data_IF_610537053787
#
_entry.id   IF_610537053787
#
_cell.length_a   1.000
_cell.length_b   1.000
_cell.length_c   1.000
_cell.angle_alpha   90.00
_cell.angle_beta   90.00
_cell.angle_gamma   90.00
#
_symmetry.space_group_name_H-M   'P 1'
#
loop_
_entity.id
_entity.type
_entity.pdbx_description
1 polymer ?
#
# COMPACT_ATOMS: atom_id res chain seq x y z
N UNK A 1 21.18 27.57 -18.31
CA UNK A 1 21.04 26.11 -18.52
C UNK A 1 20.70 25.45 -17.83
N UNK A 2 19.40 25.02 -16.83
CA UNK A 2 19.03 23.68 -15.89
C UNK A 2 19.74 22.62 -16.39
N UNK A 3 20.54 22.28 -15.76
CA UNK A 3 21.30 20.89 -15.29
C UNK A 3 20.04 19.45 -15.33
N UNK A 4 20.37 18.71 -16.36
CA UNK A 4 19.51 17.54 -15.65
C UNK A 4 19.57 17.19 -14.72
N UNK A 5 20.58 17.11 -13.93
CA UNK A 5 21.77 16.74 -12.62
C UNK A 5 21.09 17.79 -11.68
N UNK A 6 20.57 19.03 -12.14
CA UNK A 6 20.29 20.14 -11.31
C UNK A 6 18.72 19.69 -10.88
N UNK A 7 17.95 19.09 -11.43
CA UNK A 7 16.56 18.61 -11.25
C UNK A 7 16.18 17.34 -10.65
N UNK A 8 17.19 16.49 -11.13
CA UNK A 8 17.06 15.01 -10.27
C UNK A 8 16.65 15.19 -9.09
N UNK A 9 17.58 15.92 -8.19
CA UNK A 9 17.38 16.04 -6.53
C UNK A 9 16.37 16.48 -5.98
N UNK A 10 15.48 17.30 -6.97
CA UNK A 10 14.22 18.10 -6.39
C UNK A 10 13.09 17.48 -6.42
N UNK A 11 13.34 16.44 -7.72
CA UNK A 11 12.38 15.66 -8.37
C UNK A 11 12.62 14.23 -7.67
N UNK A 12 13.42 13.46 -7.37
CA UNK A 12 13.70 12.69 -6.53
C UNK A 12 12.71 12.73 -4.60
N UNK A 13 13.56 13.87 -4.32
CA UNK A 13 12.78 14.38 -3.08
C UNK A 13 11.55 14.74 -2.90
N UNK A 14 10.65 15.15 -4.14
CA UNK A 14 8.87 15.06 -4.25
C UNK A 14 8.69 14.00 -4.28
N UNK A 15 9.36 12.99 -5.61
CA UNK A 15 8.68 11.63 -5.58
C UNK A 15 8.96 10.94 -4.40
N UNK A 16 9.78 11.44 -3.64
CA UNK A 16 9.89 10.36 -2.41
C UNK A 16 8.62 10.98 -1.15
N UNK A 17 8.58 12.02 -1.18
CA UNK A 17 7.99 12.59 -0.56
C UNK A 17 6.59 12.18 -0.48
N UNK A 18 5.79 12.49 -1.63
CA UNK A 18 4.53 12.17 -2.41
C UNK A 18 4.20 10.56 -2.07
N UNK A 19 5.42 9.88 -2.32
CA UNK A 19 5.35 7.97 -1.55
C UNK A 19 4.75 8.03 -0.26
N UNK A 20 6.05 8.64 0.32
CA UNK A 20 5.75 8.50 1.78
C UNK A 20 4.62 8.98 2.48
N UNK A 21 3.76 10.07 1.64
CA UNK A 21 2.77 10.67 2.04
C UNK A 21 1.66 10.18 1.82
N UNK A 22 1.54 9.09 0.82
CA UNK A 22 0.54 8.79 0.41
C UNK A 22 0.59 7.46 1.00
N UNK A 23 1.22 6.88 1.48
CA UNK A 23 1.70 5.60 2.52
C UNK A 23 1.15 5.74 3.67
N UNK A 24 1.64 7.11 4.35
CA UNK A 24 1.04 7.17 5.58
C UNK A 24 -0.50 7.51 5.61
N UNK A 25 -0.80 8.43 4.71
CA UNK A 25 -2.18 9.18 4.67
C UNK A 25 -3.50 8.06 4.57
N UNK A 26 -2.86 7.32 3.03
CA UNK A 26 -4.08 6.16 3.12
C UNK A 26 -3.99 5.33 4.39
N UNK A 27 -3.02 4.95 4.70
CA UNK A 27 -2.96 3.63 6.10
C UNK A 27 -3.92 3.64 7.27
N UNK A 28 -3.04 4.95 7.41
CA UNK A 28 -3.27 5.31 8.69
C UNK A 28 -4.48 6.57 9.29
N UNK A 29 -4.88 7.43 7.96
CA UNK A 29 -6.05 8.63 7.99
C UNK A 29 -7.33 7.82 7.57
N UNK A 30 -7.12 7.88 6.06
CA UNK A 30 -8.53 7.36 5.17
C UNK A 30 -8.68 5.92 5.77
N UNK A 31 -7.74 5.15 5.87
CA UNK A 31 -8.80 3.41 6.42
C UNK A 31 -9.32 3.85 7.43
N UNK A 32 -8.95 4.33 8.14
CA UNK A 32 -9.04 4.51 9.72
C UNK A 32 -10.64 5.33 9.95
N UNK A 33 -10.53 6.83 9.21
CA UNK A 33 -11.65 7.71 9.05
C UNK A 33 -12.50 6.75 8.64
N UNK A 34 -12.51 6.32 7.07
CA UNK A 34 -13.25 5.73 6.32
C UNK A 34 -14.17 4.39 6.95
N UNK A 35 -13.08 3.56 7.71
CA UNK A 35 -13.78 2.55 8.67
C UNK A 35 -15.00 2.57 9.77
N UNK A 36 -14.41 3.96 10.63
CA UNK A 36 -15.70 4.60 11.53
C UNK A 36 -16.70 5.29 10.90
N UNK A 37 -16.48 6.00 10.03
CA UNK A 37 -17.62 6.67 9.00
C UNK A 37 -18.62 6.19 8.34
N UNK A 38 -18.35 5.44 7.97
CA UNK A 38 -19.09 4.44 6.92
C UNK A 38 -19.47 3.45 7.50
N UNK A 39 -20.93 2.97 6.75
CA UNK A 39 -21.28 1.10 7.17
C UNK A 39 -20.38 0.21 6.53
N UNK A 40 -20.60 -0.36 7.16
CA UNK A 40 -19.52 -1.88 6.76
C UNK A 40 -19.80 -1.75 5.01
N UNK A 41 -21.41 -2.18 4.15
CA UNK A 41 -21.28 -2.24 2.83
C UNK A 41 -20.47 -0.97 2.10
N UNK A 42 -20.66 -0.20 2.21
CA UNK A 42 -19.97 1.28 1.94
C UNK A 42 -18.42 1.36 1.74
N UNK A 43 -17.81 1.26 3.17
CA UNK A 43 -16.77 0.85 3.23
C UNK A 43 -16.05 -0.12 2.50
N UNK A 44 -16.70 -1.46 2.16
CA UNK A 44 -16.07 -2.39 1.82
C UNK A 44 -16.09 -1.88 0.12
N UNK A 45 -17.52 -1.50 -0.50
CA UNK A 45 -17.37 -0.90 -1.61
C UNK A 45 -16.42 0.38 -2.03
N UNK A 46 -15.87 1.54 -1.30
CA UNK A 46 -15.13 1.81 -0.90
C UNK A 46 -13.19 1.69 -1.39
N UNK A 47 -13.39 0.81 -0.13
CA UNK A 47 -11.96 -0.27 -0.36
C UNK A 47 -11.35 -0.89 -1.50
N UNK A 48 -12.79 -1.38 -2.41
CA UNK A 48 -12.80 -2.22 -3.15
C UNK A 48 -11.96 -1.36 -4.61
N UNK A 49 -12.26 -0.52 -4.52
CA UNK A 49 -11.79 0.73 -5.72
C UNK A 49 -10.63 1.26 -5.28
N UNK A 50 -10.47 1.56 -4.07
CA UNK A 50 -9.08 2.63 -3.30
C UNK A 50 -8.08 1.55 -3.28
N UNK A 51 -7.95 0.07 -3.10
CA UNK A 51 -6.91 -1.28 -2.85
C UNK A 51 -5.67 -0.94 -3.96
N UNK A 52 -6.59 -1.17 -5.49
CA UNK A 52 -6.11 -1.35 -6.48
C UNK A 52 -4.99 0.04 -6.91
N UNK A 53 -5.92 1.05 -6.71
CA UNK A 53 -5.24 2.69 -6.71
C UNK A 53 -4.61 3.02 -6.08
N UNK A 54 -4.13 2.46 -4.90
CA UNK A 54 -3.14 3.09 -3.73
C UNK A 54 -1.97 2.28 -3.87
N UNK A 55 -2.06 0.64 -4.56
CA UNK A 55 -0.37 -0.52 -4.71
C UNK A 55 -0.26 0.64 -6.13
N UNK A 56 -1.28 0.79 -7.05
CA UNK A 56 -0.30 1.11 -8.07
C UNK A 56 0.40 2.92 -7.98
N UNK A 57 -0.27 3.44 -7.39
CA UNK A 57 0.30 4.27 -6.61
C UNK A 57 1.32 4.42 -6.32
N UNK A 58 1.93 3.63 -4.65
CA UNK A 58 2.91 3.14 -4.03
C UNK A 58 3.65 2.64 -4.95
N UNK A 59 3.55 1.80 -5.94
CA UNK A 59 4.58 1.02 -6.65
C UNK A 59 5.36 2.09 -7.80
N UNK A 60 4.34 2.89 -8.54
CA UNK A 60 5.14 3.61 -9.69
C UNK A 60 5.41 4.92 -8.76
N UNK A 61 5.11 5.27 -7.64
CA UNK A 61 6.21 6.41 -6.76
C UNK A 61 7.68 5.62 -6.44
N UNK A 62 7.37 4.60 -5.85
CA UNK A 62 8.70 3.59 -5.74
C UNK A 62 9.34 3.68 -6.84
N UNK A 63 8.77 3.33 -7.93
CA UNK A 63 9.97 3.74 -9.51
C UNK A 63 9.91 4.58 -9.64
N UNK A 64 9.28 5.63 -9.49
CA UNK A 64 9.84 6.99 -9.82
C UNK A 64 10.83 7.67 -8.80
N UNK A 65 10.68 7.20 -7.45
CA UNK A 65 11.47 7.48 -6.98
C UNK A 65 12.66 6.65 -6.95
N UNK A 66 12.69 5.43 -7.46
CA UNK A 66 14.09 4.55 -7.76
C UNK A 66 14.92 5.52 -8.68
N UNK A 67 14.07 5.63 -10.03
CA UNK A 67 14.81 6.03 -11.54
C UNK A 67 15.26 7.66 -10.74
N UNK A 68 15.12 8.40 -10.14
CA UNK A 68 15.44 9.00 -9.93
C UNK A 68 16.55 9.87 -8.56
N UNK A 69 17.04 8.43 -8.26
CA UNK A 69 18.38 8.64 -7.35
C UNK A 69 19.42 9.54 -7.69
N UNK A 70 20.14 10.15 -7.01
CA UNK A 70 21.36 11.11 -7.68
C UNK A 70 22.46 10.41 -7.24
N UNK A 71 23.25 10.48 -7.87
CA UNK A 71 23.96 11.39 -8.96
C UNK A 71 23.32 10.41 -10.60
N UNK A 72 23.84 9.08 -10.33
CA UNK A 72 23.97 8.36 -11.45
C UNK A 72 22.47 7.36 -11.16
N UNK A 73 21.24 8.13 -11.07
CA UNK A 73 20.25 6.84 -11.14
C UNK A 73 20.22 6.12 -10.12
N UNK A 74 19.33 4.18 -10.59
CA UNK A 74 19.18 3.02 -9.25
C UNK A 74 20.50 2.73 -9.34
N UNK A 75 21.55 2.90 -9.97
CA UNK A 75 23.22 2.22 -9.81
C UNK A 75 23.58 3.01 -8.54
N UNK A 76 23.18 4.19 -8.29
CA UNK A 76 23.70 4.52 -6.79
C UNK A 76 22.80 4.04 -6.01
N UNK A 77 22.28 3.71 -5.53
CA UNK A 77 21.44 2.88 -4.27
C UNK A 77 22.43 1.74 -4.36
N UNK A 78 22.97 0.84 -4.79
CA UNK A 78 23.98 -0.16 -4.53
C UNK A 78 25.16 0.16 -4.08
N UNK A 79 25.39 1.37 -3.89
CA UNK A 79 26.69 1.82 -2.91
C UNK A 79 26.86 1.57 -1.58
N UNK A 80 25.33 1.57 -1.39
CA UNK A 80 25.49 1.57 0.54
C UNK A 80 24.11 0.49 0.74
N UNK A 81 24.64 -0.40 2.01
CA UNK A 81 23.31 -1.48 2.01
C UNK A 81 22.23 -0.85 2.51
N UNK A 82 22.46 0.46 3.48
CA UNK A 82 21.61 1.38 3.92
C UNK A 82 20.42 1.70 3.11
N UNK A 83 20.76 1.77 1.82
CA UNK A 83 20.03 2.64 0.82
C UNK A 83 19.26 1.56 -0.07
N UNK A 84 20.52 0.44 -1.17
CA UNK A 84 19.41 -0.46 -1.40
C UNK A 84 18.97 -1.81 -0.49
N UNK A 85 19.21 -2.00 0.24
CA UNK A 85 18.15 -3.14 1.46
C UNK A 85 16.76 -2.62 1.73
N UNK A 86 16.55 -1.52 2.41
CA UNK A 86 15.33 -0.78 2.22
C UNK A 86 14.48 -0.71 1.13
N UNK A 87 15.43 0.02 -0.03
CA UNK A 87 14.58 0.15 -1.42
C UNK A 87 14.08 -1.57 -1.87
N UNK A 88 15.39 -2.40 -1.86
CA UNK A 88 14.32 -3.63 -2.04
C UNK A 88 13.32 -4.76 -1.90
N UNK A 89 13.35 -4.24 -0.26
CA UNK A 89 12.74 -4.55 0.91
C UNK A 89 11.47 -4.44 0.51
N UNK A 90 10.86 -2.43 -0.05
CA UNK A 90 9.75 -2.23 -0.41
C UNK A 90 9.40 -1.92 -1.41
N UNK A 91 10.41 -2.54 -2.90
CA UNK A 91 10.17 -3.29 -3.86
C UNK A 91 9.20 -4.47 -3.65
N UNK A 92 9.95 -5.64 -3.07
CA UNK A 92 9.63 -6.33 -2.68
C UNK A 92 8.14 -6.67 -2.63
N UNK A 93 8.02 -6.13 -1.30
CA UNK A 93 6.78 -6.37 -0.36
C UNK A 93 5.64 -5.25 -1.14
N UNK A 94 5.82 -4.45 -1.86
CA UNK A 94 4.85 -3.49 -3.02
C UNK A 94 4.34 -4.11 -4.14
N UNK A 95 5.29 -5.01 -4.47
CA UNK A 95 5.22 -5.57 -6.04
C UNK A 95 4.04 -7.35 -5.61
N UNK A 96 4.64 -7.82 -4.48
CA UNK A 96 3.52 -8.97 -3.85
C UNK A 96 1.90 -8.24 -3.51
N UNK A 97 2.16 -7.09 -2.93
CA UNK A 97 0.67 -6.33 -2.94
C UNK A 97 0.38 -5.83 -4.29
N UNK A 98 0.86 -5.27 -4.89
CA UNK A 98 0.18 -5.29 -6.06
C UNK A 98 -0.18 -5.92 -6.85
N UNK A 99 0.75 -7.59 -7.08
CA UNK A 99 0.41 -8.51 -8.21
C UNK A 99 -0.18 -9.32 -7.26
N UNK A 100 -0.03 -9.89 -6.41
CA UNK A 100 -0.67 -10.76 -5.71
C UNK A 100 -1.50 -10.73 -4.80
N UNK A 101 -1.32 -10.05 -3.19
CA UNK A 101 -2.21 -9.85 -2.18
C UNK A 101 -3.42 -9.18 -2.37
N UNK A 102 -3.15 -7.96 -3.17
CA UNK A 102 -4.35 -7.06 -3.74
C UNK A 102 -5.02 -7.72 -4.59
N UNK A 103 -4.75 -8.16 -5.35
CA UNK A 103 -5.79 -9.00 -6.82
C UNK A 103 -6.59 -10.05 -5.85
N UNK A 104 -5.98 -11.02 -5.55
CA UNK A 104 -6.78 -12.02 -3.93
C UNK A 104 -7.66 -11.59 -2.91
N UNK A 105 -6.81 -10.60 -2.62
CA UNK A 105 -7.90 -9.88 -1.66
C UNK A 105 -9.70 -9.07 -2.16
N UNK A 106 -9.20 -8.70 -3.47
CA UNK A 106 -10.37 -8.04 -4.30
C UNK A 106 -11.21 -9.10 -4.68
N UNK A 107 -10.81 -10.01 -4.94
CA UNK A 107 -11.21 -11.06 -5.69
C UNK A 107 -12.10 -12.05 -4.74
N UNK A 108 -11.87 -12.06 -3.39
CA UNK A 108 -12.15 -12.55 -2.55
C UNK A 108 -13.41 -11.58 -1.69
N UNK A 109 -13.11 -10.51 -1.60
CA UNK A 109 -14.25 -9.58 -1.37
C UNK A 109 -15.26 -9.21 -2.41
N UNK A 110 -15.49 -9.68 -3.77
CA UNK A 110 -16.20 -9.81 -4.34
C UNK A 110 -17.11 -11.15 -4.46
N UNK A 111 -16.30 -12.58 -4.10
CA UNK A 111 -16.76 -13.71 -4.09
C UNK A 111 -17.98 -13.13 -2.61
N UNK A 112 -17.31 -12.63 -1.28
CA UNK A 112 -18.37 -12.54 0.08
C UNK A 112 -19.24 -11.40 -0.62
N UNK A 113 -19.40 -10.66 -1.56
CA UNK A 113 -20.78 -10.10 -1.52
C UNK A 113 -21.47 -10.52 -2.57
N UNK A 114 -21.25 -11.69 -3.45
CA UNK A 114 -22.05 -12.32 -4.58
C UNK A 114 -22.82 -13.39 -3.47
N UNK A 115 -21.77 -13.96 -2.41
CA UNK A 115 -22.32 -14.83 -1.35
C UNK A 115 -23.32 -14.25 -0.39
N UNK A 116 -23.32 -13.33 0.01
CA UNK A 116 -24.24 -12.76 0.97
C UNK A 116 -25.45 -12.15 -0.01
N UNK A 117 -25.18 -12.01 -1.68
CA UNK A 117 -26.58 -11.77 -2.23
C UNK A 117 -27.11 -13.18 -2.05
N UNK A 118 -26.46 -14.48 -1.98
CA UNK A 118 -27.57 -15.74 -2.66
C UNK A 118 -27.79 -16.31 -1.20
N UNK A 119 -27.05 -15.69 -0.39
CA UNK A 119 -27.41 -16.01 1.26
C UNK A 119 -29.39 -15.46 1.17
N UNK A 120 -29.09 -14.46 0.86
CA UNK A 120 -30.23 -13.87 0.60
C UNK A 120 -31.43 -13.19 2.14
N UNK A 121 -30.62 -12.40 2.82
CA UNK A 121 -31.28 -11.64 3.46
C UNK A 121 -31.92 -12.51 4.39
N UNK A 122 -31.78 -13.63 4.97
CA UNK A 122 -31.89 -14.84 5.94
C UNK A 122 -31.47 -13.99 7.47
N UNK A 123 -31.21 -12.89 7.44
CA UNK A 123 -31.04 -12.12 9.03
C UNK A 123 -32.30 -10.92 9.07
N UNK A 124 -33.31 -11.53 9.59
CA UNK A 124 -34.35 -10.82 9.68
C UNK A 124 -33.32 -10.15 10.74
N UNK A 125 -33.53 -9.27 11.62
CA UNK A 125 -33.20 -8.06 12.95
C UNK A 125 -33.07 -9.49 14.18
N UNK A 126 -33.83 -9.91 13.95
CA UNK A 126 -34.67 -10.65 15.30
C UNK A 126 -33.96 -12.25 15.20
N UNK A 127 -32.94 -12.55 13.94
CA UNK A 127 -32.26 -13.78 14.39
C UNK A 127 -30.73 -13.42 13.10
N UNK A 128 -29.54 -13.24 13.94
CA UNK A 128 -28.54 -13.24 13.02
C UNK A 128 -27.73 -14.93 12.39
N UNK A 129 -28.81 -14.92 11.27
CA UNK A 129 -28.17 -16.65 11.03
C UNK A 129 -26.90 -16.90 10.79
N UNK A 130 -26.58 -18.07 11.69
CA UNK A 130 -25.40 -18.40 11.41
C UNK A 130 -24.48 -17.59 10.02
N UNK A 131 -23.67 -17.56 9.30
CA UNK A 131 -23.08 -17.50 8.03
C UNK A 131 -22.98 -18.94 7.69
N UNK A 132 -23.17 -18.59 6.00
CA UNK A 132 -23.19 -19.99 5.67
C UNK A 132 -21.76 -20.75 5.92
N UNK A 133 -21.54 -22.17 5.78
CA UNK A 133 -20.37 -22.83 5.28
C UNK A 133 -19.73 -22.03 4.00
N UNK A 134 -19.72 -21.70 3.02
CA UNK A 134 -19.42 -21.19 2.14
C UNK A 134 -18.85 -19.73 2.42
N UNK A 135 -19.41 -18.73 3.44
CA UNK A 135 -19.46 -17.76 3.57
C UNK A 135 -18.45 -17.78 4.88
N UNK A 136 -18.59 -18.74 5.76
CA UNK A 136 -17.37 -18.93 6.73
C UNK A 136 -15.88 -19.27 5.72
N UNK A 137 -15.89 -20.08 4.91
CA UNK A 137 -14.81 -20.00 4.09
C UNK A 137 -14.27 -18.85 3.53
N UNK A 138 -14.98 -18.30 2.85
CA UNK A 138 -14.89 -17.03 2.48
C UNK A 138 -14.42 -15.78 3.54
N UNK A 139 -14.60 -15.83 4.76
CA UNK A 139 -14.36 -14.99 5.91
C UNK A 139 -12.68 -15.62 5.82
N UNK A 140 -12.65 -16.67 6.29
CA UNK A 140 -11.27 -16.90 6.70
C UNK A 140 -10.03 -16.68 5.27
N UNK A 141 -10.72 -17.00 4.24
CA UNK A 141 -9.78 -16.58 3.11
C UNK A 141 -8.96 -15.12 3.07
N UNK A 142 -10.42 -14.76 3.22
CA UNK A 142 -10.70 -12.91 3.44
C UNK A 142 -9.21 -12.50 4.34
N UNK A 143 -9.23 -12.94 5.61
CA UNK A 143 -8.96 -12.90 6.65
C UNK A 143 -7.52 -12.82 6.54
N UNK A 144 -6.88 -13.78 5.96
CA UNK A 144 -5.52 -14.53 5.37
C UNK A 144 -4.91 -13.07 4.46
N UNK A 145 -5.26 -13.22 3.62
CA UNK A 145 -5.07 -12.42 2.46
C UNK A 145 -5.13 -10.94 2.70
N UNK A 146 -5.97 -10.43 3.33
CA UNK A 146 -5.99 -9.36 3.88
C UNK A 146 -4.95 -9.05 4.98
N UNK A 147 -4.94 -9.75 5.56
CA UNK A 147 -3.95 -9.49 7.08
C UNK A 147 -2.77 -9.87 6.60
N UNK A 148 -1.88 -10.49 5.19
CA UNK A 148 -0.72 -10.58 4.69
C UNK A 148 -0.78 -9.23 3.70
N UNK A 149 -1.92 -8.30 3.46
CA UNK A 149 -1.34 -7.25 2.87
C UNK A 149 -1.00 -6.25 3.30
N UNK A 150 -1.91 -6.28 4.47
CA UNK A 150 -1.42 -5.18 5.62
C UNK A 150 -0.26 -5.12 6.14
N UNK A 151 -0.02 -6.88 6.46
CA UNK A 151 1.62 -6.83 6.84
C UNK A 151 3.04 -6.44 5.55
N UNK A 152 2.37 -6.94 4.73
CA UNK A 152 3.53 -6.31 3.32
C UNK A 152 3.77 -4.59 3.17
N UNK A 153 2.23 -4.20 3.06
CA UNK A 153 2.62 -2.36 3.06
C UNK A 153 3.34 -2.13 4.34
N UNK A 154 2.85 -2.66 5.56
CA UNK A 154 3.61 -1.70 6.59
C UNK A 154 5.01 -2.38 6.72
N UNK A 155 5.83 -3.41 6.07
CA UNK A 155 6.79 -3.76 6.00
C UNK A 155 6.97 -2.05 4.70
N UNK A 156 7.06 -2.51 3.82
CA UNK A 156 6.66 -1.09 2.43
C UNK A 156 7.21 0.25 3.41
N UNK A 157 6.20 0.58 4.27
CA UNK A 157 6.09 1.94 4.71
C UNK A 157 7.21 2.35 5.67
N UNK A 158 7.43 1.35 6.83
CA UNK A 158 8.64 1.02 7.72
C UNK A 158 10.18 0.95 6.59
N UNK A 159 10.62 0.46 5.63
CA UNK A 159 11.48 0.29 4.60
C UNK A 159 11.53 1.97 3.98
N UNK A 160 10.22 2.58 3.72
CA UNK A 160 10.62 3.49 3.05
C UNK A 160 10.42 5.11 3.97
N UNK A 161 10.40 4.90 5.02
CA UNK A 161 10.86 5.63 6.29
C UNK A 161 12.32 5.66 6.39
N UNK A 162 13.10 4.15 6.71
CA UNK A 162 13.99 4.21 7.06
C UNK A 162 15.35 4.67 5.74
N UNK A 163 14.52 4.37 4.83
CA UNK A 163 15.42 5.09 3.42
C UNK A 163 15.20 6.66 3.51
N UNK A 164 14.26 7.40 3.97
CA UNK A 164 13.89 8.71 4.32
C UNK A 164 15.13 9.13 5.53
N UNK A 165 15.32 8.33 6.52
CA UNK A 165 15.96 8.66 7.07
C UNK A 165 17.68 8.85 7.32
N UNK A 166 18.20 7.75 5.95
CA UNK A 166 18.85 7.40 5.09
C UNK A 166 19.43 9.03 4.34
N UNK A 167 18.36 9.22 3.83
CA UNK A 167 18.59 10.31 3.14
C UNK A 167 18.49 11.86 3.59
N UNK A 168 17.78 11.76 4.35
CA UNK A 168 17.76 12.89 5.81
C UNK A 168 19.41 13.03 6.09
N UNK A 169 20.05 12.23 6.74
CA UNK A 169 21.34 12.19 7.16
C UNK A 169 22.68 12.66 6.32
N UNK A 170 22.32 12.80 4.97
CA UNK A 170 23.04 13.37 3.85
C UNK A 170 22.62 14.80 3.23
N UNK A 171 22.03 15.65 4.36
CA UNK A 171 21.69 17.32 3.41
C UNK A 171 22.67 17.31 4.28
N UNK A 172 23.69 18.21 3.44
CA UNK A 172 24.30 19.20 4.06
C UNK A 172 23.68 20.79 4.02
N UNK A 173 23.73 21.06 5.87
CA UNK A 173 22.89 22.42 6.52
C UNK A 173 24.64 22.95 6.19
N UNK A 174 24.76 24.09 5.81
CA UNK A 174 25.62 25.42 5.63
C UNK A 174 25.40 25.91 7.54
N UNK A 175 26.22 25.27 8.07
CA UNK A 175 25.88 26.25 9.73
C UNK A 175 27.12 27.10 9.23
#
# INVERSE_FOLDING_TARGET
>A
MISFASVLGPFHLLSYSTLLGTQLYQTFIITKVAYIALPRSAFTTLQKRLFPIYFQCQSSLLLLTLLSVPPAGPMSLLRSVHTWVPFAAAGATAALNLCLYGPRTRQIMMGRIHQNTRDGKKTTADDPAKPSPEMQALNRDFSSAHAMSIHLNLVTIAATIYYGLTLASRLQFSS
#
